data_IF_194795552200
#
_entry.id   IF_194795552200
#
_cell.length_a   1.000
_cell.length_b   1.000
_cell.length_c   1.000
_cell.angle_alpha   90.00
_cell.angle_beta   90.00
_cell.angle_gamma   90.00
#
_symmetry.space_group_name_H-M   'P 1'
#
loop_
_entity.id
_entity.type
_entity.pdbx_description
1 polymer ?
#
# COMPACT_ATOMS: atom_id res chain seq x y z
N UNK A 1 -37.25 -65.54 -39.28
CA UNK A 1 -37.79 -64.65 -37.48
C UNK A 1 -37.20 -65.71 -36.56
N UNK A 2 -36.79 -65.14 -35.12
CA UNK A 2 -37.01 -63.42 -34.90
C UNK A 2 -35.10 -63.68 -34.35
N UNK A 3 -35.00 -62.95 -33.51
CA UNK A 3 -35.03 -61.34 -32.55
C UNK A 3 -33.50 -60.21 -32.67
N UNK A 4 -33.77 -59.10 -33.16
CA UNK A 4 -32.78 -58.24 -33.55
C UNK A 4 -32.43 -57.74 -32.01
N UNK A 5 -31.28 -57.76 -32.00
CA UNK A 5 -30.61 -57.27 -30.34
C UNK A 5 -30.64 -55.42 -30.63
N UNK A 6 -31.09 -54.67 -29.86
CA UNK A 6 -31.50 -53.29 -29.52
C UNK A 6 -29.75 -53.25 -29.16
N UNK A 7 -29.03 -52.68 -30.08
CA UNK A 7 -27.48 -51.74 -29.18
C UNK A 7 -28.31 -50.50 -28.48
N UNK A 8 -27.96 -50.80 -26.75
CA UNK A 8 -28.46 -49.23 -26.38
C UNK A 8 -27.77 -48.42 -26.37
N UNK A 9 -27.86 -47.37 -27.07
CA UNK A 9 -27.39 -45.65 -27.02
C UNK A 9 -26.70 -45.50 -25.58
N UNK A 10 -24.90 -45.81 -25.21
CA UNK A 10 -24.79 -45.08 -24.15
C UNK A 10 -24.83 -43.31 -24.23
N UNK A 11 -25.56 -42.73 -23.12
CA UNK A 11 -25.70 -41.34 -23.04
C UNK A 11 -24.18 -40.78 -22.68
N UNK A 12 -23.30 -40.57 -23.42
CA UNK A 12 -22.26 -39.61 -23.44
C UNK A 12 -22.57 -38.15 -22.54
N UNK A 13 -21.59 -38.58 -20.96
CA UNK A 13 -22.59 -37.33 -19.97
C UNK A 13 -22.31 -36.15 -21.19
N UNK A 14 -23.67 -34.69 -21.01
CA UNK A 14 -23.71 -33.52 -21.34
C UNK A 14 -22.45 -33.15 -21.24
N UNK A 15 -21.36 -32.32 -21.52
CA UNK A 15 -20.58 -31.67 -20.76
C UNK A 15 -21.42 -30.57 -20.62
N UNK A 16 -21.59 -30.43 -18.87
CA UNK A 16 -22.30 -29.08 -18.44
C UNK A 16 -21.35 -27.80 -18.79
N UNK A 17 -21.46 -27.03 -19.47
CA UNK A 17 -21.30 -25.80 -20.37
C UNK A 17 -20.88 -25.24 -18.86
N UNK A 18 -19.77 -25.35 -18.84
CA UNK A 18 -18.94 -24.29 -17.49
C UNK A 18 -19.54 -22.97 -18.01
N UNK A 19 -20.00 -22.85 -16.36
CA UNK A 19 -20.78 -21.06 -16.17
C UNK A 19 -19.61 -20.22 -16.50
N UNK A 20 -19.78 -19.82 -17.40
CA UNK A 20 -18.59 -18.64 -17.89
C UNK A 20 -19.04 -17.48 -16.71
N UNK A 21 -17.52 -17.66 -16.34
CA UNK A 21 -17.26 -16.65 -15.18
C UNK A 21 -17.84 -15.46 -15.70
N UNK A 22 -18.99 -14.63 -14.71
CA UNK A 22 -19.23 -12.89 -15.61
C UNK A 22 -17.70 -12.54 -15.15
N UNK A 23 -17.17 -11.93 -16.05
CA UNK A 23 -16.44 -11.00 -15.80
C UNK A 23 -17.19 -9.65 -15.04
N UNK A 24 -16.61 -9.37 -14.20
CA UNK A 24 -17.03 -8.41 -13.64
C UNK A 24 -16.69 -7.07 -14.18
N UNK A 25 -18.00 -6.32 -14.80
CA UNK A 25 -17.69 -5.41 -15.48
C UNK A 25 -17.24 -4.71 -14.86
N UNK A 26 -16.08 -4.18 -15.02
CA UNK A 26 -15.03 -3.15 -14.67
C UNK A 26 -15.74 -1.92 -14.07
N UNK A 27 -15.22 -1.25 -12.55
CA UNK A 27 -16.31 -0.38 -11.73
C UNK A 27 -15.76 0.96 -12.23
N UNK A 28 -14.72 1.19 -13.39
CA UNK A 28 -14.63 2.58 -13.50
C UNK A 28 -15.28 2.91 -14.80
N UNK A 29 -15.78 4.18 -14.88
CA UNK A 29 -16.80 4.93 -15.68
C UNK A 29 -16.44 6.03 -16.09
N UNK A 30 -15.25 6.48 -15.58
CA UNK A 30 -14.91 7.65 -16.33
C UNK A 30 -13.61 8.47 -15.61
N UNK A 31 -12.89 9.09 -16.16
CA UNK A 31 -11.86 9.95 -15.14
C UNK A 31 -11.91 11.48 -15.80
N UNK A 32 -11.48 11.85 -14.27
CA UNK A 32 -11.19 13.68 -14.82
C UNK A 32 -9.93 14.00 -15.21
N UNK A 33 -9.26 14.05 -16.06
CA UNK A 33 -8.02 14.34 -17.14
C UNK A 33 -7.93 15.61 -16.46
N UNK A 34 -8.64 16.72 -16.56
CA UNK A 34 -8.14 17.86 -16.14
C UNK A 34 -8.27 18.29 -14.77
N UNK A 35 -8.46 16.97 -14.00
CA UNK A 35 -8.66 17.47 -12.50
C UNK A 35 -7.22 16.71 -12.12
N UNK A 36 -7.33 15.64 -12.51
CA UNK A 36 -5.82 14.63 -12.86
C UNK A 36 -4.38 14.97 -13.23
N UNK A 37 -4.86 16.00 -14.04
CA UNK A 37 -3.74 17.13 -14.32
C UNK A 37 -3.25 18.36 -13.41
N UNK A 38 -4.55 18.93 -12.95
CA UNK A 38 -4.09 20.23 -11.73
C UNK A 38 -3.62 18.99 -10.66
N UNK A 39 -3.96 17.81 -9.91
CA UNK A 39 -3.40 17.16 -8.99
C UNK A 39 -2.19 16.79 -9.37
N UNK A 40 -1.67 15.65 -9.65
CA UNK A 40 -0.44 15.15 -10.48
C UNK A 40 0.70 16.21 -10.22
N UNK A 41 0.07 17.57 -10.89
CA UNK A 41 1.52 18.46 -11.37
C UNK A 41 1.40 19.18 -9.95
N UNK A 42 0.77 19.47 -9.31
CA UNK A 42 0.92 20.12 -8.22
C UNK A 42 1.92 19.10 -7.38
N UNK A 43 1.05 18.07 -7.08
CA UNK A 43 2.22 17.13 -6.37
C UNK A 43 3.43 16.75 -6.57
N UNK A 44 3.96 16.77 -7.97
CA UNK A 44 5.06 16.11 -8.12
C UNK A 44 5.96 17.78 -7.93
N UNK A 45 5.60 18.65 -8.01
CA UNK A 45 6.16 20.09 -7.97
C UNK A 45 6.68 20.03 -6.65
N UNK A 46 5.45 20.23 -5.73
CA UNK A 46 5.48 20.20 -4.48
C UNK A 46 6.48 19.14 -4.17
N UNK A 47 6.74 18.17 -4.20
CA UNK A 47 7.69 17.09 -4.18
C UNK A 47 9.38 17.00 -4.32
N UNK A 48 9.50 17.70 -5.84
CA UNK A 48 10.82 18.24 -6.31
C UNK A 48 11.26 19.45 -5.93
N UNK A 49 10.16 20.75 -5.35
CA UNK A 49 10.87 21.87 -4.29
C UNK A 49 10.67 21.33 -3.19
N UNK A 50 10.46 20.22 -2.47
CA UNK A 50 10.28 20.35 -1.19
C UNK A 50 9.62 21.07 -0.29
N UNK A 51 8.24 21.67 -0.88
CA UNK A 51 7.33 22.37 -0.22
C UNK A 51 6.84 22.24 0.94
N UNK A 52 6.05 23.07 1.68
CA UNK A 52 5.34 22.76 2.94
C UNK A 52 5.46 20.41 3.44
N UNK A 53 4.43 20.52 4.00
CA UNK A 53 4.34 18.97 3.87
C UNK A 53 5.99 18.09 4.21
N UNK A 54 6.48 18.12 2.24
CA UNK A 54 7.25 17.64 2.18
C UNK A 54 8.93 17.92 2.17
N UNK A 55 8.97 18.89 3.02
CA UNK A 55 10.38 19.57 2.95
C UNK A 55 11.68 18.66 3.61
N UNK A 56 11.01 17.71 4.61
CA UNK A 56 11.92 17.08 5.53
C UNK A 56 11.73 15.50 5.29
N UNK A 57 10.80 15.34 4.08
CA UNK A 57 10.10 13.91 3.61
C UNK A 57 11.46 13.04 3.39
N UNK A 58 12.26 12.18 3.53
CA UNK A 58 12.77 10.85 3.02
C UNK A 58 12.26 9.80 2.75
N UNK A 59 12.56 9.28 1.66
CA UNK A 59 11.69 8.02 1.04
C UNK A 59 12.21 7.09 1.67
N UNK A 60 12.02 5.96 1.78
CA UNK A 60 12.22 4.78 2.84
C UNK A 60 13.43 3.96 2.01
N UNK A 61 13.79 4.12 0.54
CA UNK A 61 14.34 3.54 -0.57
C UNK A 61 15.91 4.38 0.07
N UNK A 62 15.77 5.33 0.61
CA UNK A 62 17.00 6.25 0.45
C UNK A 62 17.36 6.43 2.26
N UNK A 63 16.49 6.29 3.04
CA UNK A 63 16.58 5.93 4.56
C UNK A 63 17.30 4.97 4.78
N UNK A 64 17.00 3.68 4.43
CA UNK A 64 17.31 2.49 4.58
C UNK A 64 18.46 1.92 3.81
N UNK A 65 18.85 2.95 3.24
CA UNK A 65 19.82 2.28 2.28
C UNK A 65 21.33 1.69 1.97
N UNK A 66 21.72 0.53 1.98
CA UNK A 66 23.09 0.03 1.89
C UNK A 66 23.87 0.70 1.29
N UNK A 67 24.51 1.86 1.60
CA UNK A 67 25.85 2.83 0.83
C UNK A 67 26.44 1.56 0.50
N UNK A 68 27.83 0.28 0.68
CA UNK A 68 28.09 -0.56 0.21
C UNK A 68 27.75 -1.27 -1.17
N UNK A 69 26.28 -1.07 -1.17
CA UNK A 69 26.00 -1.29 -2.76
C UNK A 69 25.82 -0.68 -3.98
N UNK A 70 26.01 0.64 -3.55
CA UNK A 70 26.27 1.84 -4.79
C UNK A 70 27.53 1.66 -5.67
N UNK A 71 28.35 1.19 -5.61
CA UNK A 71 29.37 1.20 -6.49
C UNK A 71 29.35 -0.86 -7.14
N UNK A 72 27.99 -1.67 -6.49
CA UNK A 72 27.38 -2.58 -7.24
C UNK A 72 26.24 -2.94 -7.87
N UNK A 73 26.10 -2.14 -8.82
CA UNK A 73 25.18 -2.20 -9.62
C UNK A 73 23.88 -3.62 -9.75
N UNK A 74 24.65 -4.43 -9.44
CA UNK A 74 24.04 -6.30 -9.72
C UNK A 74 23.67 -6.29 -8.54
N UNK A 75 24.27 -5.93 -7.66
CA UNK A 75 23.80 -6.29 -5.96
C UNK A 75 22.59 -5.25 -5.44
N UNK A 76 22.97 -4.22 -5.98
CA UNK A 76 21.86 -3.20 -5.33
C UNK A 76 20.94 -4.03 -6.20
N UNK A 77 20.84 -4.25 -7.48
CA UNK A 77 19.20 -4.75 -8.05
C UNK A 77 18.80 -6.04 -7.31
N UNK A 78 19.61 -6.64 -6.64
CA UNK A 78 19.05 -7.94 -6.28
C UNK A 78 18.45 -7.52 -4.66
N UNK A 79 19.39 -6.22 -4.00
CA UNK A 79 18.31 -5.87 -2.93
C UNK A 79 16.81 -5.08 -3.55
N UNK A 80 16.50 -4.48 -4.15
CA UNK A 80 15.68 -3.88 -4.84
C UNK A 80 14.70 -4.96 -4.99
N UNK A 81 15.33 -5.94 -5.66
CA UNK A 81 14.25 -7.66 -5.98
C UNK A 81 13.97 -8.14 -5.03
N UNK A 82 14.47 -8.37 -3.46
CA UNK A 82 14.03 -8.95 -2.45
C UNK A 82 13.21 -7.68 -1.41
N UNK A 83 13.82 -6.33 -1.68
CA UNK A 83 12.56 -5.57 -1.24
C UNK A 83 11.52 -5.45 -1.23
N UNK A 84 11.26 -6.14 -2.76
CA UNK A 84 10.21 -5.96 -3.66
C UNK A 84 8.94 -6.41 -3.23
N UNK A 85 9.52 -8.03 -3.04
CA UNK A 85 8.88 -9.53 -2.32
C UNK A 85 7.78 -9.19 -1.17
N UNK A 86 8.06 -8.40 -0.15
CA UNK A 86 7.49 -8.40 0.91
C UNK A 86 6.20 -6.87 0.80
N UNK A 87 6.15 -6.15 -0.41
CA UNK A 87 5.65 -5.38 -0.33
C UNK A 87 3.99 -5.82 -1.39
N UNK A 88 3.87 -6.64 -1.14
CA UNK A 88 2.55 -7.45 -1.55
C UNK A 88 1.46 -7.27 -1.31
N UNK A 89 1.71 -6.77 0.46
CA UNK A 89 0.85 -6.65 1.26
C UNK A 89 0.64 -6.48 2.85
N UNK A 90 -0.36 -5.58 3.79
CA UNK A 90 -0.14 -5.98 5.04
C UNK A 90 0.96 -5.37 5.81
N UNK A 91 1.67 -4.59 5.13
CA UNK A 91 3.11 -3.90 5.52
C UNK A 91 3.46 -2.35 5.57
N UNK A 92 3.86 -1.87 6.16
CA UNK A 92 4.01 -0.44 6.03
C UNK A 92 5.79 -0.43 4.95
N UNK A 93 6.01 0.67 4.20
CA UNK A 93 7.44 0.37 3.21
C UNK A 93 8.42 1.23 4.31
N UNK A 94 8.56 1.89 4.81
CA UNK A 94 9.39 2.10 6.31
C UNK A 94 9.48 0.56 6.96
N UNK A 95 8.83 0.17 7.83
CA UNK A 95 9.24 -1.29 8.04
C UNK A 95 9.91 -2.38 6.86
N UNK A 96 9.44 -2.64 6.19
CA UNK A 96 9.58 -3.24 4.76
C UNK A 96 11.18 -2.80 4.58
N UNK A 97 11.22 -1.71 4.25
CA UNK A 97 12.68 -0.87 3.86
C UNK A 97 13.68 -1.75 4.96
N UNK A 98 13.65 -1.16 6.27
CA UNK A 98 14.34 -1.19 7.57
C UNK A 98 14.44 -2.26 7.92
N UNK A 99 13.62 -3.62 7.72
CA UNK A 99 13.85 -5.34 8.16
C UNK A 99 14.69 -5.82 6.72
N UNK A 100 14.49 -5.14 5.70
CA UNK A 100 15.14 -5.85 4.37
C UNK A 100 16.52 -5.46 4.79
N UNK A 101 16.93 -3.96 5.46
CA UNK A 101 18.07 -3.50 5.09
C UNK A 101 19.02 -4.13 6.41
N UNK A 102 18.60 -4.29 7.57
CA UNK A 102 18.95 -5.62 8.94
C UNK A 102 19.11 -6.78 8.61
N UNK A 103 18.25 -7.34 7.80
CA UNK A 103 18.36 -8.89 7.19
C UNK A 103 19.88 -9.09 5.95
N UNK A 104 19.90 -7.75 5.29
CA UNK A 104 21.06 -7.77 4.18
C UNK A 104 22.37 -7.68 5.03
N UNK A 105 22.34 -6.61 6.66
CA UNK A 105 23.67 -6.52 6.58
C UNK A 105 24.02 -8.09 7.78
N UNK A 106 22.84 -8.34 8.11
CA UNK A 106 22.98 -9.80 8.88
C UNK A 106 23.24 -11.10 8.37
N UNK A 107 22.84 -11.11 6.78
CA UNK A 107 22.73 -12.55 6.39
C UNK A 107 22.68 -11.75 4.42
N UNK A 108 23.72 -11.59 3.94
CA UNK A 108 23.68 -10.87 2.80
C UNK A 108 24.22 -11.93 1.59
N UNK A 109 24.67 -13.16 1.89
CA UNK A 109 24.21 -14.54 1.04
C UNK A 109 23.00 -14.93 0.76
N UNK A 110 21.61 -14.40 1.35
CA UNK A 110 20.35 -14.51 1.24
C UNK A 110 19.75 -13.67 -0.23
N UNK A 111 20.65 -12.89 -0.33
CA UNK A 111 20.60 -11.72 -1.70
C UNK A 111 21.43 -12.20 -2.99
N UNK A 112 22.20 -12.92 -2.71
CA UNK A 112 22.35 -13.76 -3.68
C UNK A 112 22.09 -15.05 -4.24
N UNK A 113 21.71 -14.33 -5.68
CA UNK A 113 20.63 -15.42 -6.17
C UNK A 113 21.25 -16.98 -6.75
N UNK A 114 22.65 -16.81 -6.48
CA UNK A 114 23.43 -17.98 -6.54
C UNK A 114 23.44 -19.35 -5.40
N UNK A 115 23.35 -18.24 -4.24
CA UNK A 115 23.21 -19.09 -3.35
C UNK A 115 21.82 -19.08 -2.54
N UNK A 116 20.92 -18.31 -3.08
CA UNK A 116 19.39 -18.59 -2.37
C UNK A 116 18.75 -19.03 -3.22
N UNK A 117 19.16 -19.57 -4.28
CA UNK A 117 18.12 -20.50 -5.05
C UNK A 117 18.39 -22.09 -4.57
N UNK A 118 19.74 -22.84 -4.13
CA UNK A 118 20.06 -23.85 -3.54
C UNK A 118 19.54 -23.76 -1.70
N UNK A 119 18.83 -22.54 -1.26
CA UNK A 119 18.94 -22.73 0.09
C UNK A 119 17.19 -24.03 0.32
N UNK A 120 17.34 -24.09 1.71
CA UNK A 120 16.11 -24.59 2.10
C UNK A 120 15.03 -23.05 2.64
N UNK A 121 13.61 -23.69 2.84
CA UNK A 121 12.81 -22.18 2.90
C UNK A 121 13.12 -22.13 4.36
N UNK A 122 13.56 -23.09 5.35
CA UNK A 122 13.53 -22.78 7.26
C UNK A 122 14.84 -21.98 7.11
N UNK A 123 16.11 -21.99 6.42
CA UNK A 123 17.08 -21.37 6.48
C UNK A 123 17.39 -19.81 6.49
N UNK A 124 15.42 -19.86 5.41
CA UNK A 124 15.67 -18.00 5.25
C UNK A 124 14.22 -17.73 6.52
N UNK A 125 13.61 -18.24 6.85
CA UNK A 125 12.47 -18.27 7.83
C UNK A 125 13.13 -17.82 9.26
N UNK A 126 14.42 -19.14 9.55
CA UNK A 126 15.03 -18.78 10.71
C UNK A 126 15.90 -17.21 10.72
N UNK A 127 16.47 -16.85 9.52
CA UNK A 127 17.04 -15.56 9.18
C UNK A 127 16.14 -14.58 9.56
N UNK A 128 15.14 -14.60 8.64
CA UNK A 128 13.67 -13.19 9.07
C UNK A 128 13.22 -13.69 10.45
N UNK A 129 12.82 -14.12 10.87
CA UNK A 129 12.46 -14.75 12.58
C UNK A 129 13.39 -13.83 13.52
N UNK A 130 15.08 -14.35 13.40
CA UNK A 130 16.08 -13.63 13.75
C UNK A 130 15.91 -12.01 13.96
N UNK A 131 15.95 -11.59 12.68
CA UNK A 131 15.62 -10.16 12.57
C UNK A 131 14.70 -9.59 13.21
N UNK A 132 13.25 -10.22 12.77
CA UNK A 132 11.88 -9.41 12.87
C UNK A 132 12.03 -9.52 15.00
N UNK A 133 12.13 -10.50 15.62
CA UNK A 133 12.15 -10.62 16.58
C UNK A 133 13.37 -9.18 17.37
N UNK A 134 14.36 -8.94 16.64
CA UNK A 134 15.41 -8.05 16.93
C UNK A 134 14.79 -6.34 16.54
N UNK A 135 14.08 -6.21 15.70
CA UNK A 135 13.42 -4.68 15.27
C UNK A 135 11.87 -4.80 15.85
N UNK A 136 11.14 -6.11 15.70
CA UNK A 136 9.74 -5.58 16.10
C UNK A 136 9.79 -6.93 17.71
N UNK A 137 10.10 -7.02 18.72
CA UNK A 137 10.12 -7.75 19.67
C UNK A 137 8.43 -7.35 20.04
N UNK A 138 7.71 -6.70 19.65
CA UNK A 138 6.14 -6.92 20.29
C UNK A 138 5.66 -7.57 19.03
N UNK A 139 5.90 -7.79 18.38
CA UNK A 139 4.98 -8.43 16.50
C UNK A 139 5.10 -7.63 15.81
N UNK A 140 5.11 -7.36 15.00
CA UNK A 140 4.35 -6.87 13.56
C UNK A 140 2.91 -6.70 13.45
N UNK A 141 2.44 -5.42 12.21
CA UNK A 141 1.44 -5.90 11.74
C UNK A 141 0.76 -6.72 11.45
N UNK A 142 0.03 -7.77 12.42
CA UNK A 142 -0.61 -9.15 11.22
C UNK A 142 -0.28 -10.21 11.88
N UNK A 143 0.85 -10.67 12.13
CA UNK A 143 1.47 -12.06 12.58
C UNK A 143 2.32 -12.09 14.12
N UNK A 144 2.17 -12.12 15.52
CA UNK A 144 3.26 -11.98 16.13
C UNK A 144 4.62 -12.96 15.69
N UNK A 145 5.58 -12.83 15.76
CA UNK A 145 6.99 -13.50 15.81
C UNK A 145 7.47 -13.18 14.33
N UNK A 146 7.04 -13.46 13.58
CA UNK A 146 6.90 -13.24 11.77
C UNK A 146 7.47 -11.97 11.24
N UNK A 147 7.23 -11.25 12.39
CA UNK A 147 7.97 -10.03 11.70
C UNK A 147 7.42 -8.76 10.09
N UNK A 148 7.77 -8.44 9.98
CA UNK A 148 7.27 -7.72 8.42
C UNK A 148 6.45 -8.35 7.02
N UNK A 149 6.83 -9.65 7.47
CA UNK A 149 6.22 -10.75 6.52
C UNK A 149 4.79 -11.48 6.88
N UNK A 150 3.96 -10.63 7.87
CA UNK A 150 2.87 -11.19 8.17
C UNK A 150 1.67 -11.53 6.97
N UNK A 151 1.85 -10.71 5.89
CA UNK A 151 0.62 -11.50 4.84
C UNK A 151 1.34 -12.94 4.06
N UNK A 152 0.52 -13.34 4.52
CA UNK A 152 1.03 -14.95 3.68
C UNK A 152 2.39 -15.41 3.89
N UNK A 153 3.04 -14.87 4.99
CA UNK A 153 4.18 -15.73 5.44
C UNK A 153 4.96 -16.44 5.09
N UNK A 154 4.15 -17.40 5.20
CA UNK A 154 4.71 -19.07 4.98
C UNK A 154 5.09 -19.21 3.24
N UNK A 155 4.94 -18.22 2.14
CA UNK A 155 4.85 -18.20 1.07
C UNK A 155 6.16 -17.47 0.94
N UNK A 156 6.98 -16.57 1.58
CA UNK A 156 7.57 -15.80 1.52
C UNK A 156 9.35 -16.39 0.54
N UNK A 157 9.76 -17.43 1.94
CA UNK A 157 10.61 -18.10 1.79
C UNK A 157 10.78 -18.66 0.24
N UNK A 158 9.39 -19.79 0.15
CA UNK A 158 9.77 -20.43 -1.01
C UNK A 158 9.35 -19.39 -2.39
N UNK A 159 8.87 -18.48 -2.53
CA UNK A 159 8.54 -17.31 -3.67
C UNK A 159 10.16 -16.61 -3.30
N UNK A 160 11.19 -16.54 -2.49
CA UNK A 160 12.53 -15.90 -2.60
C UNK A 160 13.43 -17.03 -3.12
N UNK A 161 13.50 -18.52 -3.06
CA UNK A 161 14.45 -19.15 -3.08
C UNK A 161 13.92 -19.51 -4.66
N UNK A 162 12.33 -19.71 -4.93
CA UNK A 162 11.96 -19.57 -6.69
C UNK A 162 12.10 -18.72 -7.56
N UNK A 163 12.14 -17.05 -6.82
CA UNK A 163 12.84 -16.18 -7.24
C UNK A 163 13.78 -15.91 -8.20
N UNK A 164 14.87 -16.67 -6.87
CA UNK A 164 16.34 -16.39 -7.19
C UNK A 164 16.66 -17.56 -8.59
N UNK A 165 15.74 -18.55 -8.32
CA UNK A 165 16.39 -19.88 -9.52
C UNK A 165 15.84 -19.10 -10.60
N UNK A 166 14.40 -18.62 -10.99
CA UNK A 166 14.24 -17.57 -12.04
C UNK A 166 15.52 -16.47 -12.42
N UNK A 167 16.03 -15.98 -11.47
CA UNK A 167 17.10 -14.67 -11.70
C UNK A 167 17.91 -15.38 -12.74
N UNK A 168 18.30 -16.41 -12.18
CA UNK A 168 19.70 -17.19 -12.22
C UNK A 168 19.11 -17.53 -13.69
N UNK A 169 18.15 -18.16 -14.12
CA UNK A 169 18.10 -19.65 -14.99
C UNK A 169 17.47 -18.90 -16.27
N UNK A 170 17.16 -17.41 -16.21
CA UNK A 170 16.07 -16.93 -17.42
C UNK A 170 17.06 -15.36 -17.67
N UNK A 171 17.70 -14.57 -16.20
CA UNK A 171 18.38 -13.64 -16.61
C UNK A 171 19.88 -13.68 -16.07
N UNK A 172 20.49 -14.58 -16.21
CA UNK A 172 21.65 -14.52 -15.49
C UNK A 172 22.05 -14.03 -14.38
N UNK A 173 21.17 -14.16 -13.49
CA UNK A 173 21.57 -13.45 -11.92
C UNK A 173 21.27 -12.22 -12.42
N UNK A 174 20.68 -11.18 -13.16
CA UNK A 174 20.89 -10.03 -13.24
C UNK A 174 19.41 -9.51 -13.82
N UNK A 175 19.00 -8.46 -12.97
CA UNK A 175 17.40 -7.99 -12.92
C UNK A 175 17.63 -7.36 -14.16
N UNK A 176 18.93 -6.13 -14.51
CA UNK A 176 18.46 -5.46 -15.51
C UNK A 176 17.98 -6.11 -16.75
N UNK A 177 18.49 -7.27 -17.34
CA UNK A 177 18.58 -7.76 -18.20
C UNK A 177 16.58 -8.52 -18.55
N UNK A 178 16.32 -7.96 -17.57
CA UNK A 178 14.41 -7.97 -17.95
C UNK A 178 14.21 -6.62 -18.67
N UNK A 179 14.96 -5.60 -18.35
CA UNK A 179 14.31 -4.46 -19.11
C UNK A 179 14.79 -4.37 -21.12
N UNK A 180 16.20 -5.20 -20.90
CA UNK A 180 17.09 -5.10 -22.09
C UNK A 180 16.04 -5.24 -23.04
N UNK A 181 16.07 -4.25 -24.50
CA UNK A 181 15.16 -4.64 -25.59
C UNK A 181 13.37 -4.10 -25.31
N UNK A 182 13.14 -3.92 -23.95
CA UNK A 182 11.78 -3.51 -23.53
C UNK A 182 11.45 -2.12 -24.11
N UNK A 183 10.61 -1.50 -24.67
CA UNK A 183 10.25 -0.32 -25.62
C UNK A 183 9.42 0.34 -24.29
N UNK A 184 8.61 -0.32 -23.27
CA UNK A 184 7.87 -0.01 -22.22
C UNK A 184 7.78 -0.79 -20.83
N UNK A 185 6.99 -0.48 -19.93
CA UNK A 185 6.72 -1.35 -18.82
C UNK A 185 6.14 -2.30 -18.85
N UNK A 186 4.66 -2.43 -20.00
CA UNK A 186 3.81 -3.51 -20.07
C UNK A 186 4.63 -4.91 -21.23
N UNK A 187 5.54 -3.74 -22.25
CA UNK A 187 7.00 -5.20 -22.85
C UNK A 187 7.82 -5.64 -22.00
N UNK A 188 8.39 -4.95 -20.86
CA UNK A 188 9.02 -5.36 -19.67
C UNK A 188 8.29 -5.84 -18.62
N UNK A 189 7.02 -6.18 -18.24
CA UNK A 189 6.41 -6.57 -17.09
C UNK A 189 5.40 -8.21 -17.96
N UNK A 190 5.52 -8.17 -19.18
CA UNK A 190 5.05 -9.37 -20.06
C UNK A 190 6.55 -10.63 -20.03
N UNK A 191 7.08 -9.78 -20.20
CA UNK A 191 8.69 -11.12 -20.10
C UNK A 191 8.11 -11.38 -18.46
N UNK A 192 7.68 -11.24 -17.60
CA UNK A 192 8.07 -11.76 -15.93
C UNK A 192 6.93 -11.63 -15.32
N UNK A 193 5.71 -11.83 -15.68
CA UNK A 193 4.42 -12.48 -15.57
C UNK A 193 4.59 -13.77 -15.42
N UNK A 194 4.42 -14.17 -14.23
CA UNK A 194 4.22 -15.29 -13.77
C UNK A 194 3.16 -16.51 -14.55
N UNK A 195 2.01 -15.75 -14.55
CA UNK A 195 0.87 -16.08 -15.14
C UNK A 195 1.16 -16.64 -16.34
N UNK A 196 1.47 -16.00 -17.06
CA UNK A 196 2.09 -16.30 -19.26
C UNK A 196 3.34 -16.37 -19.52
N UNK A 197 4.32 -16.29 -18.45
CA UNK A 197 5.72 -16.50 -18.55
C UNK A 197 6.13 -17.62 -17.87
N UNK A 198 7.08 -18.65 -18.37
CA UNK A 198 8.08 -19.71 -17.69
C UNK A 198 8.70 -18.91 -16.85
N UNK A 199 9.54 -17.67 -17.63
CA UNK A 199 10.61 -16.82 -17.08
C UNK A 199 10.09 -15.49 -16.01
N UNK A 200 9.03 -16.29 -15.67
CA UNK A 200 8.11 -14.97 -14.66
C UNK A 200 8.33 -15.12 -12.72
N UNK A 201 8.33 -14.37 -12.22
CA UNK A 201 8.48 -14.14 -10.90
C UNK A 201 6.84 -14.22 -10.27
N UNK A 202 7.65 -15.11 -9.24
CA UNK A 202 5.87 -15.22 -8.18
C UNK A 202 5.92 -14.07 -7.50
N UNK A 203 4.50 -13.66 -6.87
CA UNK A 203 4.36 -12.49 -6.05
C UNK A 203 3.92 -11.09 -6.66
N UNK A 204 4.93 -11.27 -8.54
CA UNK A 204 5.26 -9.54 -9.06
C UNK A 204 4.17 -9.21 -9.80
N UNK A 205 3.19 -8.69 -9.40
CA UNK A 205 2.13 -8.49 -10.04
C UNK A 205 2.77 -6.97 -10.65
N UNK A 206 1.55 -6.27 -11.21
CA UNK A 206 1.80 -5.24 -11.80
C UNK A 206 2.58 -4.12 -10.82
N UNK A 207 1.83 -3.73 -9.76
CA UNK A 207 2.06 -2.56 -8.67
C UNK A 207 3.40 -2.92 -8.23
N UNK A 208 3.66 -3.87 -8.03
CA UNK A 208 4.94 -4.41 -7.38
C UNK A 208 6.01 -4.37 -8.89
N UNK A 209 5.59 -4.40 -9.58
CA UNK A 209 7.35 -4.55 -10.64
C UNK A 209 7.04 -3.20 -11.22
N UNK A 210 5.95 -2.00 -11.18
CA UNK A 210 5.90 0.06 -11.20
C UNK A 210 6.72 -0.03 -10.15
N UNK A 211 6.78 -0.54 -8.80
CA UNK A 211 7.45 0.02 -7.52
C UNK A 211 8.91 -0.50 -7.08
N UNK A 212 9.27 -1.50 -7.75
CA UNK A 212 10.67 -1.62 -7.95
C UNK A 212 11.00 -1.10 -9.15
N UNK A 213 10.40 -0.88 -10.56
CA UNK A 213 11.06 -0.28 -11.30
C UNK A 213 11.25 1.40 -11.11
N UNK A 214 10.22 1.65 -10.57
CA UNK A 214 10.83 3.19 -10.07
C UNK A 214 11.87 3.35 -9.13
N UNK A 215 12.49 2.44 -8.45
CA UNK A 215 13.70 2.53 -7.78
C UNK A 215 14.79 2.02 -8.67
N UNK A 216 14.33 1.33 -9.75
CA UNK A 216 15.57 0.96 -10.55
C UNK A 216 15.74 2.06 -11.34
N UNK A 217 14.82 3.13 -12.13
CA UNK A 217 15.22 4.02 -12.55
C UNK A 217 15.81 5.26 -11.82
N UNK A 218 15.45 5.32 -10.44
CA UNK A 218 16.11 6.60 -9.10
C UNK A 218 17.42 6.49 -9.01
N UNK A 219 17.72 5.10 -9.06
CA UNK A 219 18.92 4.73 -8.72
C UNK A 219 20.07 4.72 -9.84
N UNK A 220 19.65 4.99 -11.03
CA UNK A 220 20.40 4.32 -12.61
C UNK A 220 20.37 3.26 -12.89
N UNK A 221 20.28 2.15 -12.64
CA UNK A 221 20.14 0.91 -12.49
C UNK A 221 19.41 0.64 -14.23
N UNK A 222 18.59 1.03 -14.73
CA UNK A 222 17.41 0.52 -15.93
C UNK A 222 17.61 2.12 -16.34
N UNK A 223 17.69 2.02 -17.76
CA UNK A 223 17.49 3.41 -18.47
C UNK A 223 15.51 4.09 -18.14
N UNK A 224 15.70 4.94 -18.43
CA UNK A 224 14.42 5.86 -18.19
C UNK A 224 13.59 5.65 -19.49
N UNK A 225 12.35 4.63 -18.73
CA UNK A 225 10.72 4.77 -19.73
C UNK A 225 9.70 5.23 -18.89
N UNK A 226 8.62 4.83 -19.91
CA UNK A 226 7.43 5.75 -19.30
C UNK A 226 6.94 4.29 -18.50
N UNK A 227 6.67 4.68 -17.17
CA UNK A 227 5.94 3.85 -16.14
C UNK A 227 4.08 4.45 -15.73
N UNK A 228 3.45 3.26 -15.41
CA UNK A 228 2.31 3.93 -14.84
C UNK A 228 2.56 4.39 -13.32
N UNK A 229 1.67 5.37 -12.76
CA UNK A 229 2.16 5.51 -11.27
C UNK A 229 1.71 4.07 -10.52
N UNK A 230 2.45 4.02 -9.23
CA UNK A 230 2.18 2.96 -8.17
C UNK A 230 0.59 2.83 -7.40
N UNK A 231 -0.20 1.67 -8.60
CA UNK A 231 -1.45 1.37 -7.92
C UNK A 231 -1.59 0.75 -6.69
N UNK A 232 -2.10 1.33 -5.63
CA UNK A 232 -2.75 0.23 -4.40
C UNK A 232 -3.89 1.18 -3.74
N UNK A 233 -4.41 0.56 -2.66
CA UNK A 233 -5.43 1.33 -2.09
C UNK A 233 -5.11 2.89 -1.76
N UNK A 234 -4.30 2.96 -1.37
CA UNK A 234 -3.74 4.45 -0.78
C UNK A 234 -3.78 5.25 -2.06
N UNK A 235 -3.79 5.05 -3.17
CA UNK A 235 -3.32 5.43 -4.86
C UNK A 235 -5.09 5.89 -4.55
N UNK A 236 -5.82 4.37 -5.12
CA UNK A 236 -7.43 4.71 -5.21
C UNK A 236 -7.93 5.22 -4.60
N UNK A 237 -7.62 5.38 -3.18
CA UNK A 237 -8.55 6.47 -2.36
C UNK A 237 -8.14 7.48 -2.65
N UNK A 238 -6.99 7.83 -3.25
CA UNK A 238 -7.09 9.65 -3.35
C UNK A 238 -7.25 9.52 -4.69
N UNK A 239 -7.38 9.07 -5.34
CA UNK A 239 -8.10 9.30 -7.08
C UNK A 239 -9.76 9.39 -6.57
N UNK A 240 -10.18 8.61 -5.82
CA UNK A 240 -12.16 8.74 -5.72
C UNK A 240 -12.32 9.98 -4.84
N UNK A 241 -11.11 9.87 -3.76
CA UNK A 241 -11.53 11.26 -2.39
C UNK A 241 -11.48 12.60 -3.51
N UNK A 242 -10.53 12.84 -4.38
CA UNK A 242 -10.79 13.66 -5.58
C UNK A 242 -10.89 13.67 -6.89
N UNK A 243 -12.17 12.55 -6.74
CA UNK A 243 -12.84 12.46 -8.08
C UNK A 243 -12.74 12.21 -9.15
N UNK A 244 -10.90 11.49 -9.16
CA UNK A 244 -9.96 11.82 -10.49
C UNK A 244 -10.57 10.41 -10.85
N UNK A 245 -11.38 9.55 -9.88
CA UNK A 245 -11.91 8.35 -10.81
C UNK A 245 -12.95 8.34 -10.56
N UNK A 246 -13.86 8.33 -11.75
CA UNK A 246 -15.42 7.84 -11.74
C UNK A 246 -15.79 6.71 -11.60
N UNK A 247 -16.62 6.25 -10.34
CA UNK A 247 -17.22 4.45 -10.23
C UNK A 247 -18.19 4.29 -10.21
N UNK A 248 -19.06 2.69 -10.74
CA UNK A 248 -20.06 2.38 -9.97
C UNK A 248 -20.19 2.06 -8.64
N UNK A 249 -20.68 2.80 -7.67
CA UNK A 249 -20.79 2.31 -6.65
C UNK A 249 -21.75 1.74 -5.94
N UNK A 250 -22.27 0.42 -5.52
CA UNK A 250 -22.93 -0.45 -4.99
C UNK A 250 -23.25 0.22 -3.13
N UNK A 251 -24.27 -0.09 -2.57
CA UNK A 251 -24.30 -0.61 -1.22
C UNK A 251 -23.22 -1.41 -1.04
N UNK A 252 -22.79 -1.63 0.25
CA UNK A 252 -21.81 -2.27 0.77
C UNK A 252 -22.50 -3.59 1.21
N UNK A 253 -23.85 -3.44 1.66
CA UNK A 253 -24.25 -4.90 1.95
C UNK A 253 -23.62 -5.86 3.16
N UNK A 254 -24.57 -6.79 3.85
CA UNK A 254 -23.99 -7.92 4.84
C UNK A 254 -22.91 -8.69 4.11
N UNK A 255 -22.29 -8.68 2.45
CA UNK A 255 -21.55 -9.49 2.25
C UNK A 255 -21.53 -10.78 2.31
N UNK A 256 -20.95 -11.82 2.14
CA UNK A 256 -20.73 -13.17 2.17
C UNK A 256 -19.45 -13.92 2.50
N UNK A 257 -18.44 -13.55 3.53
CA UNK A 257 -17.31 -14.28 3.64
C UNK A 257 -17.38 -15.46 3.91
N UNK A 258 -16.17 -16.05 4.11
CA UNK A 258 -15.66 -17.59 4.04
C UNK A 258 -15.67 -18.22 5.96
N UNK A 259 -15.63 -16.82 6.38
CA UNK A 259 -15.39 -16.69 7.83
C UNK A 259 -16.19 -16.00 8.32
N UNK A 260 -17.31 -17.09 9.35
CA UNK A 260 -18.51 -15.97 9.65
C UNK A 260 -18.17 -14.49 11.12
N UNK A 261 -16.87 -15.20 11.44
CA UNK A 261 -16.19 -13.21 12.03
C UNK A 261 -15.83 -12.65 11.20
N UNK A 262 -16.17 -12.78 9.90
CA UNK A 262 -15.92 -11.59 8.85
C UNK A 262 -16.83 -10.97 8.56
N UNK A 263 -18.37 -11.09 8.79
CA UNK A 263 -19.63 -10.90 8.46
C UNK A 263 -19.25 -9.27 9.30
N UNK A 264 -19.68 -7.77 8.00
CA UNK A 264 -20.15 -7.05 8.23
C UNK A 264 -21.05 -6.38 9.23
N UNK A 265 -20.60 -5.27 10.27
CA UNK A 265 -21.71 -4.83 11.21
C UNK A 265 -22.64 -4.25 10.25
N UNK A 266 -24.24 -4.54 10.60
CA UNK A 266 -25.25 -3.72 10.11
C UNK A 266 -25.15 -1.99 9.52
N UNK A 267 -24.61 -1.90 11.10
CA UNK A 267 -24.22 -0.12 10.96
C UNK A 267 -23.33 0.22 9.07
N UNK A 268 -22.69 -0.46 8.67
CA UNK A 268 -21.98 -0.41 7.51
C UNK A 268 -22.45 -0.42 6.21
N UNK A 269 -23.67 -1.30 5.83
CA UNK A 269 -24.13 -2.08 4.93
C UNK A 269 -24.94 -0.78 4.19
N UNK A 270 -25.41 0.30 4.53
CA UNK A 270 -25.83 1.25 4.02
C UNK A 270 -24.78 2.14 2.86
N UNK A 271 -23.91 1.82 3.38
CA UNK A 271 -22.88 2.79 2.62
C UNK A 271 -22.35 2.41 1.26
N UNK A 272 -22.35 3.90 0.43
CA UNK A 272 -21.54 3.11 -0.83
C UNK A 272 -20.29 2.45 -1.22
N UNK A 273 -20.15 1.66 -1.63
CA UNK A 273 -18.25 1.02 -1.59
C UNK A 273 -18.04 0.48 -3.34
N UNK A 274 -16.80 0.52 -3.57
CA UNK A 274 -16.67 -0.52 -4.80
C UNK A 274 -15.65 -1.37 -4.12
N UNK A 275 -15.73 -2.22 -5.09
CA UNK A 275 -14.54 -3.42 -4.71
C UNK A 275 -13.39 -3.33 -5.16
N UNK A 276 -12.39 -3.25 -4.71
CA UNK A 276 -10.92 -3.63 -5.33
C UNK A 276 -10.65 -4.66 -5.35
N UNK A 277 -10.71 -5.16 -7.08
CA UNK A 277 -10.33 -5.74 -7.52
C UNK A 277 -8.89 -5.64 -8.65
N UNK A 278 -8.07 -7.11 -8.71
CA UNK A 278 -7.18 -6.88 -9.62
C UNK A 278 -7.30 -5.93 -10.95
N UNK A 279 -8.66 -6.84 -11.94
CA UNK A 279 -9.25 -6.63 -12.98
C UNK A 279 -9.39 -4.56 -12.90
N UNK A 280 -9.61 -4.49 -12.14
CA UNK A 280 -10.21 -2.61 -11.64
C UNK A 280 -8.59 -1.85 -11.53
N UNK A 281 -7.41 -2.49 -10.78
CA UNK A 281 -6.75 -2.08 -10.10
C UNK A 281 -5.74 -1.75 -11.59
N UNK A 282 -5.64 -2.93 -12.69
CA UNK A 282 -5.06 -2.26 -13.53
C UNK A 282 -5.27 -1.50 -14.54
N UNK A 283 -6.81 -1.81 -14.62
CA UNK A 283 -7.69 -0.09 -15.44
C UNK A 283 -7.08 1.33 -15.16
N UNK A 284 -6.89 1.33 -13.88
CA UNK A 284 -6.17 2.43 -13.73
C UNK A 284 -4.56 2.56 -13.94
N UNK A 285 -3.99 1.29 -13.29
CA UNK A 285 -2.48 1.35 -13.90
C UNK A 285 -2.58 1.58 -15.26
N UNK A 286 -2.97 0.85 -16.13
CA UNK A 286 -3.63 1.24 -17.73
C UNK A 286 -3.31 2.69 -18.70
N UNK A 287 -4.34 3.43 -17.58
CA UNK A 287 -4.85 4.74 -17.68
C UNK A 287 -3.92 5.88 -16.95
N UNK A 288 -2.80 5.47 -15.80
CA UNK A 288 -2.03 6.36 -15.33
C UNK A 288 -0.75 6.13 -16.54
N UNK A 289 -0.46 5.11 -16.86
CA UNK A 289 0.64 4.88 -17.68
C UNK A 289 0.09 5.59 -19.55
N UNK A 290 -0.93 5.62 -19.52
CA UNK A 290 -1.31 6.57 -21.32
C UNK A 290 -1.48 7.97 -20.92
N UNK A 291 -1.86 8.60 -19.81
CA UNK A 291 -1.79 9.84 -19.60
C UNK A 291 -0.52 10.37 -18.98
N UNK A 292 0.57 9.92 -18.21
CA UNK A 292 1.48 9.91 -18.23
C UNK A 292 2.34 10.32 -19.36
N UNK A 293 2.31 9.40 -20.10
CA UNK A 293 2.48 9.22 -22.19
C UNK A 293 2.09 10.53 -22.45
N UNK A 294 0.68 10.75 -22.29
CA UNK A 294 0.46 12.26 -22.96
C UNK A 294 0.93 13.38 -22.44
N UNK A 295 1.11 13.19 -21.16
CA UNK A 295 1.55 14.65 -20.76
C UNK A 295 3.19 14.69 -19.93
N UNK A 296 3.71 13.68 -20.61
CA UNK A 296 5.27 13.64 -20.35
C UNK A 296 6.13 15.22 -19.86
N UNK A 297 5.71 15.66 -21.24
CA UNK A 297 6.78 17.31 -21.65
C UNK A 297 5.69 17.96 -20.36
N UNK A 298 4.70 18.29 -20.23
CA UNK A 298 3.97 18.99 -19.11
C UNK A 298 4.07 19.10 -17.64
N UNK A 299 4.37 17.53 -17.45
CA UNK A 299 3.88 17.05 -15.87
C UNK A 299 5.59 16.62 -15.49
N UNK A 300 6.06 17.56 -13.92
CA UNK A 300 6.82 16.35 -13.12
C UNK A 300 7.04 15.24 -13.38
N UNK A 301 8.32 14.34 -13.90
CA UNK A 301 8.49 12.92 -13.34
C UNK A 301 7.57 12.23 -12.51
N UNK A 302 7.73 10.77 -13.62
CA UNK A 302 6.99 10.02 -12.98
C UNK A 302 7.01 9.82 -11.31
N UNK A 303 7.84 9.36 -10.48
CA UNK A 303 8.60 9.19 -9.32
C UNK A 303 8.30 10.67 -8.73
N UNK A 304 8.95 11.62 -8.58
CA UNK A 304 7.97 12.51 -7.93
C UNK A 304 6.67 12.56 -8.02
N UNK A 305 5.88 12.41 -8.80
CA UNK A 305 4.30 12.42 -8.37
C UNK A 305 3.99 11.19 -7.94
N UNK A 306 4.65 9.93 -7.85
CA UNK A 306 4.81 8.46 -7.01
C UNK A 306 5.30 9.20 -5.85
N UNK A 307 6.19 9.86 -5.29
CA UNK A 307 6.87 10.28 -3.93
C UNK A 307 5.71 11.23 -3.52
N UNK A 308 5.23 12.20 -3.65
CA UNK A 308 4.26 13.22 -3.51
C UNK A 308 3.05 12.42 -3.21
N UNK A 309 2.23 11.61 -3.97
CA UNK A 309 1.06 10.81 -3.80
C UNK A 309 1.45 10.25 -2.64
N UNK A 310 2.35 9.69 -2.71
CA UNK A 310 3.04 8.36 -1.33
C UNK A 310 2.52 8.31 -0.21
N UNK A 311 3.37 10.29 -0.13
CA UNK A 311 3.50 10.54 1.36
C UNK A 311 2.45 11.40 1.38
N UNK A 312 1.66 12.15 0.69
CA UNK A 312 0.39 12.31 0.68
C UNK A 312 -1.09 11.18 1.73
N UNK A 313 -0.91 10.32 0.67
CA UNK A 313 -1.49 9.39 0.74
C UNK A 313 -1.55 8.02 2.37
N UNK A 314 -0.35 8.08 2.77
CA UNK A 314 -0.27 6.89 3.91
C UNK A 314 0.43 7.65 5.05
N UNK A 315 0.89 9.19 5.10
CA UNK A 315 0.92 9.86 6.01
C UNK A 315 0.00 10.95 6.39
N UNK A 316 -0.26 12.19 5.68
CA UNK A 316 -1.35 13.24 5.64
C UNK A 316 -2.52 12.81 6.08
N UNK A 317 -3.06 12.33 5.01
CA UNK A 317 -4.81 11.66 4.33
C UNK A 317 -5.26 10.76 5.91
N UNK A 318 -4.33 9.83 6.52
CA UNK A 318 -5.07 8.86 7.63
C UNK A 318 -5.24 9.54 8.66
N UNK A 319 -4.73 10.67 8.59
CA UNK A 319 -4.60 11.69 10.18
C UNK A 319 -5.87 12.36 10.32
N UNK A 320 -6.57 12.73 9.01
CA UNK A 320 -7.80 13.16 8.80
C UNK A 320 -9.17 12.88 9.84
N UNK A 321 -9.42 13.26 10.74
CA UNK A 321 -10.53 12.74 11.59
C UNK A 321 -11.84 11.79 10.70
N UNK A 322 -11.81 12.41 9.67
CA UNK A 322 -13.38 11.88 8.71
C UNK A 322 -12.47 10.78 7.76
N UNK A 323 -11.48 10.67 8.06
CA UNK A 323 -10.97 8.91 7.62
C UNK A 323 -10.95 7.89 8.71
N UNK A 324 -11.36 8.17 10.22
CA UNK A 324 -11.05 7.22 10.97
C UNK A 324 -12.56 6.14 11.12
N UNK A 325 -11.62 4.75 10.86
CA UNK A 325 -12.54 3.78 11.32
C UNK A 325 -12.53 3.53 12.84
N UNK A 326 -13.67 3.14 13.53
CA UNK A 326 -14.28 2.51 14.40
C UNK A 326 -13.93 0.88 14.68
N UNK A 327 -13.16 -0.04 15.43
CA UNK A 327 -12.97 -1.42 15.55
C UNK A 327 -13.97 -1.72 16.25
N UNK A 328 -14.42 -2.79 16.21
CA UNK A 328 -15.71 -3.55 17.08
C UNK A 328 -14.37 -4.20 17.95
N UNK A 329 -15.13 -4.32 19.52
CA UNK A 329 -14.33 -4.79 20.30
C UNK A 329 -14.48 -6.59 20.75
N UNK A 330 -13.76 -6.64 20.60
CA UNK A 330 -13.71 -8.19 20.78
C UNK A 330 -13.79 -8.78 22.58
N UNK A 331 -14.76 -9.36 22.67
CA UNK A 331 -14.26 -9.66 24.21
C UNK A 331 -12.90 -10.72 24.93
N UNK A 332 -12.57 -11.13 23.15
CA UNK A 332 -11.33 -12.58 23.69
C UNK A 332 -9.85 -11.31 23.38
N UNK A 333 -9.88 -10.59 23.25
CA UNK A 333 -8.89 -9.26 23.52
C UNK A 333 -8.32 -9.75 22.47
N UNK A 334 -8.32 -10.62 20.74
CA UNK A 334 -7.74 -10.68 19.70
C UNK A 334 -7.68 -9.11 18.96
N UNK A 335 -6.56 -8.73 18.40
CA UNK A 335 -6.74 -7.39 17.11
C UNK A 335 -7.13 -7.85 16.15
N UNK A 336 -8.34 -8.39 15.84
CA UNK A 336 -9.19 -8.51 14.68
C UNK A 336 -10.14 -7.98 14.83
N UNK A 337 -10.28 -6.53 15.33
CA UNK A 337 -11.71 -5.69 15.18
C UNK A 337 -11.80 -5.31 13.69
N UNK A 338 -12.97 -5.80 13.33
CA UNK A 338 -13.38 -5.53 12.36
C UNK A 338 -14.23 -3.66 12.10
N UNK A 339 -13.76 -3.20 11.27
CA UNK A 339 -14.42 -1.24 11.44
C UNK A 339 -15.96 -1.91 11.61
N UNK A 340 -16.42 -1.17 12.42
CA UNK A 340 -18.22 -0.80 13.26
C UNK A 340 -18.80 0.02 12.74
N UNK A 341 -17.96 1.61 12.86
CA UNK A 341 -18.56 2.42 12.26
C UNK A 341 -18.15 3.20 11.59
N UNK A 342 -17.53 4.20 11.00
CA UNK A 342 -17.51 5.51 10.41
C UNK A 342 -17.62 6.55 10.91
N UNK A 343 -17.01 7.70 10.91
CA UNK A 343 -17.07 9.37 11.33
C UNK A 343 -18.00 9.60 10.58
N UNK A 344 -19.48 9.89 11.34
CA UNK A 344 -20.40 10.60 10.13
C UNK A 344 -20.17 12.20 9.47
N UNK A 345 -21.08 12.67 8.22
CA UNK A 345 -21.11 14.04 8.59
C UNK A 345 -21.82 15.03 9.75
N UNK A 346 -22.84 14.08 10.04
CA UNK A 346 -23.19 15.02 11.43
C UNK A 346 -22.23 15.41 12.62
N UNK A 347 -21.60 14.00 12.45
CA UNK A 347 -20.23 14.22 13.56
C UNK A 347 -19.16 15.25 13.42
N UNK A 348 -19.01 15.23 11.98
CA UNK A 348 -18.21 16.51 11.74
C UNK A 348 -18.39 17.89 11.62
N UNK A 349 -19.06 17.91 11.76
CA UNK A 349 -20.51 19.32 11.83
C UNK A 349 -20.40 19.77 13.25
N UNK A 350 -20.45 18.75 13.97
CA UNK A 350 -20.03 19.46 15.27
C UNK A 350 -19.06 19.62 16.26
N UNK A 351 -18.80 20.76 17.05
CA UNK A 351 -17.19 20.69 16.91
C UNK A 351 -16.50 19.97 18.02
N UNK A 352 -17.60 19.83 19.30
CA UNK A 352 -17.48 18.99 20.25
C UNK A 352 -17.15 17.40 19.96
N UNK A 353 -17.68 17.15 18.90
CA UNK A 353 -17.34 15.66 18.35
C UNK A 353 -15.66 15.35 17.95
N UNK A 354 -14.80 16.50 17.69
CA UNK A 354 -13.68 16.26 17.19
C UNK A 354 -13.10 16.36 18.54
N UNK A 355 -11.62 15.28 18.37
CA UNK A 355 -10.74 15.26 19.26
C UNK A 355 -10.34 16.52 19.65
N UNK A 356 -10.29 16.30 21.06
CA UNK A 356 -9.43 17.82 21.99
C UNK A 356 -8.32 18.40 21.87
N UNK A 357 -7.04 17.25 21.41
CA UNK A 357 -5.99 17.79 20.84
C UNK A 357 -5.89 17.21 19.20
N UNK A 358 -6.65 17.48 18.58
CA UNK A 358 -6.87 17.69 17.14
C UNK A 358 -6.12 18.23 16.27
N UNK A 359 -5.22 18.38 15.27
CA UNK A 359 -4.88 19.04 15.03
C UNK A 359 -5.05 18.81 13.08
N UNK A 360 -5.68 19.98 12.33
CA UNK A 360 -6.06 19.87 11.16
C UNK A 360 -4.59 19.10 10.06
N UNK A 361 -4.63 18.30 9.82
CA UNK A 361 -3.89 18.29 8.93
C UNK A 361 -4.48 18.56 7.30
N UNK A 362 -5.41 18.93 6.55
CA UNK A 362 -5.51 19.20 5.46
C UNK A 362 -4.87 20.54 4.98
N UNK A 363 -4.58 21.18 6.19
CA UNK A 363 -3.94 22.49 5.92
C UNK A 363 -2.92 22.37 5.16
N UNK A 364 -2.26 21.37 5.53
CA UNK A 364 -1.02 21.23 4.95
C UNK A 364 -1.20 20.67 3.82
N UNK A 365 -1.96 20.08 3.22
CA UNK A 365 -1.96 19.52 1.88
C UNK A 365 -2.29 20.35 1.21
N UNK A 366 -1.59 19.81 -0.02
CA UNK A 366 -1.50 20.57 -1.48
C UNK A 366 -2.67 20.39 -2.44
N UNK A 367 -3.10 19.65 -2.39
CA UNK A 367 -4.18 19.60 -2.87
C UNK A 367 -6.10 19.77 -2.22
N UNK A 368 -6.02 20.08 -1.71
CA UNK A 368 -7.16 19.91 -0.51
C UNK A 368 -8.53 20.32 -1.10
N UNK A 369 -8.26 21.54 -1.75
CA UNK A 369 -9.50 22.64 -2.77
C UNK A 369 -10.35 21.24 -3.52
N UNK A 370 -9.43 20.25 -4.08
CA UNK A 370 -10.03 18.99 -4.96
C UNK A 370 -10.67 17.78 -4.30
N UNK A 371 -10.43 17.95 -2.53
CA UNK A 371 -10.55 16.81 -1.92
C UNK A 371 -12.15 16.88 -1.69
N UNK A 372 -13.31 15.99 -2.13
CA UNK A 372 -14.88 15.90 -2.23
C UNK A 372 -14.89 15.05 -1.32
N UNK A 373 -14.26 13.55 -0.91
CA UNK A 373 -15.24 12.78 0.05
C UNK A 373 -14.23 12.36 0.46
N UNK A 374 -14.70 11.38 1.32
CA UNK A 374 -13.94 10.72 2.68
C UNK A 374 -13.92 9.05 2.47
N UNK A 375 -12.89 8.46 2.46
CA UNK A 375 -12.80 7.12 2.66
C UNK A 375 -11.70 6.54 3.38
N UNK A 376 -12.33 5.94 4.58
CA UNK A 376 -11.34 5.14 5.96
C UNK A 376 -10.87 3.85 5.41
N UNK A 377 -9.86 3.79 5.54
CA UNK A 377 -9.33 2.50 5.93
C UNK A 377 -9.29 1.27 5.93
N UNK A 378 -10.19 1.38 7.25
CA UNK A 378 -10.49 -0.03 7.93
C UNK A 378 -11.40 -0.74 6.89
N UNK A 379 -12.43 -0.27 6.28
CA UNK A 379 -12.54 -1.63 5.26
C UNK A 379 -12.29 -1.85 4.28
N UNK A 380 -10.96 -1.58 3.81
CA UNK A 380 -10.30 -1.87 2.90
C UNK A 380 -9.55 -2.90 3.63
N UNK A 381 -9.00 -3.29 4.52
CA UNK A 381 -8.42 -4.26 4.96
C UNK A 381 -9.14 -5.25 5.17
N UNK A 382 -10.17 -4.65 6.21
CA UNK A 382 -11.64 -5.99 6.53
C UNK A 382 -12.07 -6.82 5.66
N UNK A 383 -12.55 -6.11 4.11
CA UNK A 383 -13.15 -6.31 3.37
C UNK A 383 -12.80 -6.19 1.90
N UNK A 384 -11.67 -5.57 1.65
CA UNK A 384 -11.27 -5.08 0.10
C UNK A 384 -12.22 -4.20 -0.92
N UNK A 385 -12.46 -3.31 0.11
CA UNK A 385 -13.75 -2.35 -0.22
C UNK A 385 -13.18 -0.94 0.26
N UNK A 386 -13.95 -0.03 -0.91
CA UNK A 386 -13.30 1.57 -0.37
C UNK A 386 -15.27 1.83 -0.10
N UNK A 387 -15.11 2.23 0.74
CA UNK A 387 -15.87 2.77 1.39
C UNK A 387 -16.57 4.32 1.51
N UNK A 388 -17.42 5.09 0.80
CA UNK A 388 -17.78 6.42 0.94
C UNK A 388 -18.32 6.46 1.93
N UNK A 389 -17.49 7.44 3.19
CA UNK A 389 -17.90 7.58 4.54
C UNK A 389 -18.88 8.67 4.46
N UNK A 390 -19.16 9.89 3.67
CA UNK A 390 -19.27 10.98 3.10
C UNK A 390 -18.64 12.11 2.38
N UNK A 391 -19.12 13.25 2.85
CA UNK A 391 -18.65 14.79 2.20
C UNK A 391 -17.12 15.01 2.90
N UNK A 392 -16.15 15.57 1.87
CA UNK A 392 -14.64 16.07 2.76
C UNK A 392 -15.10 17.24 3.67
N UNK A 393 -15.52 17.21 4.77
CA UNK A 393 -15.86 18.37 5.65
C UNK A 393 -14.50 19.14 6.19
N UNK A 394 -14.18 20.59 6.07
CA UNK A 394 -13.13 21.59 6.69
C UNK A 394 -13.00 21.37 8.48
N UNK A 395 -12.23 21.39 8.66
CA UNK A 395 -12.04 21.24 10.75
C UNK A 395 -13.09 23.16 10.98
N UNK A 396 -14.26 22.86 11.33
CA UNK A 396 -14.64 24.29 11.93
C UNK A 396 -13.91 25.70 12.55
N UNK A 397 -12.89 24.94 13.49
CA UNK A 397 -12.07 26.02 14.24
C UNK A 397 -10.59 26.40 13.39
N UNK A 398 -10.47 26.18 12.20
CA UNK A 398 -9.21 26.07 10.97
C UNK A 398 -9.02 27.65 11.35
N UNK A 399 -9.99 27.96 11.38
CA UNK A 399 -9.81 30.00 11.15
C UNK A 399 -9.29 30.68 12.39
N UNK A 400 -9.50 29.83 13.35
CA UNK A 400 -9.30 30.79 15.16
C UNK A 400 -7.74 30.01 15.21
N UNK A 401 -7.60 28.61 14.48
CA UNK A 401 -6.34 28.17 15.21
C UNK A 401 -5.01 28.56 14.42
N UNK A 402 -3.96 29.08 15.33
CA UNK A 402 -2.88 29.97 14.61
C UNK A 402 -2.07 28.54 13.88
N UNK A 403 -1.28 29.20 12.75
CA UNK A 403 -0.52 28.17 12.30
C UNK A 403 0.75 27.56 12.61
N UNK A 404 0.00 26.22 13.03
CA UNK A 404 1.39 25.21 13.66
C UNK A 404 2.07 24.64 12.23
N UNK A 405 3.42 24.75 12.51
CA UNK A 405 4.44 24.40 12.15
C UNK A 405 4.82 22.62 12.29
N UNK A 406 4.67 21.83 11.24
CA UNK A 406 4.58 20.09 11.95
C UNK A 406 6.12 20.38 11.80
N UNK A 407 6.94 20.21 13.18
CA UNK A 407 8.03 19.38 13.27
C UNK A 407 8.60 18.53 13.38
N UNK A 408 9.06 18.06 12.11
CA UNK A 408 9.15 16.49 11.49
C UNK A 408 10.21 16.09 11.95
N UNK A 409 11.29 16.32 12.81
CA UNK A 409 12.40 16.15 12.88
C UNK A 409 12.49 14.75 13.45
N UNK A 410 11.56 13.87 14.03
CA UNK A 410 11.37 12.14 14.02
C UNK A 410 10.36 11.82 13.74
N UNK A 411 10.27 11.25 13.21
CA UNK A 411 8.52 10.47 12.67
C UNK A 411 8.60 9.29 13.62
N UNK A 412 8.48 8.57 14.63
CA UNK A 412 8.84 7.95 15.94
C UNK A 412 8.52 6.36 14.77
N UNK A 413 9.42 5.53 14.67
CA UNK A 413 9.21 4.53 14.10
C UNK A 413 8.18 3.44 14.22
N UNK A 414 6.86 4.07 15.12
CA UNK A 414 6.07 3.43 16.35
C UNK A 414 4.71 4.10 15.85
N UNK A 415 3.85 3.55 14.94
CA UNK A 415 2.37 3.86 15.71
C UNK A 415 1.89 3.31 16.77
N UNK A 416 2.45 3.31 17.58
CA UNK A 416 2.18 3.34 19.39
C UNK A 416 0.74 3.73 19.56
N UNK A 417 -0.54 3.01 19.59
CA UNK A 417 -1.67 3.16 19.82
C UNK A 417 -1.79 3.23 21.35
N UNK A 418 -2.08 4.63 22.14
CA UNK A 418 -2.48 5.08 22.87
C UNK A 418 -3.35 4.29 23.84
N UNK A 419 -2.37 3.30 24.85
CA UNK A 419 -3.44 2.71 25.83
C UNK A 419 -3.76 3.67 27.12
N UNK A 420 -4.62 4.07 26.79
CA UNK A 420 -5.61 4.95 28.11
C UNK A 420 -5.53 3.88 28.95
N UNK A 421 -4.53 4.11 30.47
CA UNK A 421 -4.91 3.70 31.62
C UNK A 421 -4.87 5.28 32.60
N UNK A 422 -5.58 5.11 33.30
CA UNK A 422 -5.76 6.15 34.45
C UNK A 422 -4.62 5.63 35.66
N UNK A 423 -4.07 6.58 36.10
CA UNK A 423 -3.06 6.80 37.06
C UNK A 423 -3.50 8.22 38.02
N UNK A 424 -3.46 8.18 39.16
CA UNK A 424 -4.32 9.21 40.10
C UNK A 424 -2.98 10.23 40.47
N UNK A 425 -3.57 11.21 40.75
CA UNK A 425 -2.94 12.48 41.45
C UNK A 425 -2.12 12.70 42.35
N UNK A 426 -0.86 12.86 42.81
CA UNK A 426 0.15 13.27 43.63
C UNK A 426 0.90 14.12 42.91
N UNK A 427 0.98 15.56 43.74
CA UNK A 427 1.93 17.21 43.57
C UNK A 427 3.19 17.04 44.40
N UNK A 428 4.12 17.15 43.97
CA UNK A 428 4.60 18.47 45.06
C UNK A 428 5.45 19.31 43.93
N UNK A 429 4.70 20.84 43.49
CA UNK A 429 5.13 22.43 43.52
C UNK A 429 7.17 21.98 43.13
N UNK A 430 7.37 23.38 42.27
CA UNK A 430 8.07 24.21 42.09
C UNK A 430 9.81 24.05 41.96
N UNK A 431 10.17 24.77 40.90
CA UNK A 431 11.11 25.85 40.73
C UNK A 431 10.62 26.15 39.51
N UNK A 432 10.91 27.72 39.25
CA UNK A 432 10.88 28.65 38.27
C UNK A 432 12.49 28.80 37.49
N UNK A 433 12.25 28.43 36.11
CA UNK A 433 13.32 28.82 35.29
C UNK A 433 13.38 28.78 33.60
N UNK A 434 13.70 30.02 32.93
CA UNK A 434 13.00 30.47 32.02
C UNK A 434 13.50 29.49 30.55
N UNK A 435 12.65 28.21 30.12
CA UNK A 435 12.89 27.63 29.21
C UNK A 435 12.15 28.03 27.83
N UNK A 436 12.91 28.24 26.76
CA UNK A 436 11.79 28.26 25.20
C UNK A 436 10.90 26.61 25.18
N UNK A 437 9.67 26.47 24.92
CA UNK A 437 9.38 25.68 24.99
C UNK A 437 9.59 24.31 24.27
N UNK A 438 10.39 23.36 24.30
CA UNK A 438 10.50 22.41 23.37
C UNK A 438 9.97 21.35 24.24
N UNK A 439 8.70 21.14 23.46
CA UNK A 439 7.50 19.91 24.07
C UNK A 439 7.74 18.42 23.58
N UNK A 440 8.69 17.97 24.48
CA UNK A 440 8.44 16.13 24.23
C UNK A 440 6.71 15.84 24.49
N UNK A 441 6.37 14.83 23.23
CA UNK A 441 5.19 14.31 22.63
C UNK A 441 5.10 13.27 24.28
N UNK A 442 4.17 13.10 24.87
CA UNK A 442 3.09 12.45 25.42
C UNK A 442 1.99 11.58 24.80
N UNK A 443 1.49 10.93 24.95
CA UNK A 443 0.03 9.69 25.11
C UNK A 443 0.45 9.11 23.73
#
# INVERSE_FOLDING_TARGET
MPKLARKKKSNLPVKKASKTKQRFKAPLLGVNEKLAFKFFKTLGVWWQEKRGFYADLIPPQRRWFPEELRSDPQKLGWWFFCVAIPMRGGINSDDAFRFVYELYRDRPDLFNPYVAMYMEPEEIAGATEKVAMRIHPGGSQGEKQKGTFSYQSYQHERIWIHNAKVLVEHWGADLRNVFEGALDFEKAFAKIDHKRSKKGFRGMRRKIFSLMTTWLIEFGLVPDFQLPLIIDFHAMRLLLMHEIIQVEFSELGPGKPRDPLRIRPESMWKHAAVHISEPFVDQVIFWTLAFLKKYKRLLPCQYDIAHGKWFLSRVLCPDYYGNRSFEQKHEDGKRRGLTERLVSDEELLEIETWPVSYRDPCRLCPVEESCKARFPQGPYFDWGAMVRAGDHITYPLRKVEPHFRIITRDMPGTFLKSSGDRVSNSVPKNSVEDKTPQLTLGF
#
